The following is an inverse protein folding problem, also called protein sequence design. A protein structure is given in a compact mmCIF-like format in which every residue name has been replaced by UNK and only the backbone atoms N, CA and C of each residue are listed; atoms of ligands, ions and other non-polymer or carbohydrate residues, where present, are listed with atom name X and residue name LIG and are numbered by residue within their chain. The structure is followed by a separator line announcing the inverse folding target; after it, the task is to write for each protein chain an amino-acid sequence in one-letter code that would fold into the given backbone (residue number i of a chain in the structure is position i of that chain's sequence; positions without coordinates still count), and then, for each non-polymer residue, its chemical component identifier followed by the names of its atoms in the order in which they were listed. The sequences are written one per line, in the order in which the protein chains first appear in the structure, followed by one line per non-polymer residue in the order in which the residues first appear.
data_IF_570569636082
#
_entry.id   IF_570569636082
#
_cell.length_a   1.000
_cell.length_b   1.000
_cell.length_c   1.000
_cell.angle_alpha   90.00
_cell.angle_beta   90.00
_cell.angle_gamma   90.00
#
_symmetry.space_group_name_H-M   'P 1'
#
loop_
_entity.id
_entity.type
_entity.pdbx_description
1 polymer ?
#
# COMPACT_ATOMS: atom_id res chain seq x y z
N UNK A 1 2.98 11.93 -3.62
CA UNK A 1 4.16 11.94 -2.79
C UNK A 1 4.66 10.58 -2.90
N UNK A 2 5.68 10.33 -2.28
CA UNK A 2 6.56 8.72 -2.23
C UNK A 2 7.01 8.75 -1.27
N UNK A 3 6.66 7.66 -0.43
CA UNK A 3 7.60 7.23 0.61
C UNK A 3 8.46 6.43 0.85
N UNK A 4 9.61 5.54 1.44
CA UNK A 4 10.21 4.50 1.11
C UNK A 4 10.28 3.48 2.77
N UNK A 5 9.93 2.06 2.20
CA UNK A 5 10.49 1.20 3.31
C UNK A 5 11.68 1.29 3.61
N UNK A 6 12.19 1.38 4.66
CA UNK A 6 13.14 1.09 5.29
C UNK A 6 13.74 0.06 6.38
N UNK A 7 15.20 -0.45 6.45
CA UNK A 7 15.21 -1.22 7.28
C UNK A 7 16.34 -2.03 7.49
N UNK A 8 16.74 -3.00 8.32
CA UNK A 8 18.12 -4.04 7.99
C UNK A 8 17.82 -5.30 7.16
N UNK A 9 18.90 -5.25 6.59
CA UNK A 9 18.73 -7.01 6.00
C UNK A 9 17.90 -7.92 6.69
N UNK A 10 16.90 -8.75 6.18
CA UNK A 10 15.68 -9.75 6.71
C UNK A 10 15.06 -9.49 7.69
N UNK A 11 14.70 -7.61 7.17
CA UNK A 11 13.58 -7.15 8.36
C UNK A 11 12.75 -7.19 8.05
N UNK A 12 12.18 -8.01 6.80
CA UNK A 12 10.48 -8.30 6.27
C UNK A 12 10.21 -7.09 5.41
N UNK A 13 10.76 -6.43 5.17
CA UNK A 13 10.23 -5.19 3.51
C UNK A 13 9.39 -6.07 2.88
N UNK A 14 10.24 -7.09 2.54
CA UNK A 14 9.60 -6.94 1.15
C UNK A 14 8.45 -7.94 1.27
N UNK A 15 8.14 -8.22 2.60
CA UNK A 15 6.98 -8.74 2.81
C UNK A 15 5.62 -8.06 3.13
N UNK A 16 6.08 -7.00 3.45
CA UNK A 16 5.56 -5.77 3.86
C UNK A 16 4.67 -5.11 2.58
N UNK A 17 5.69 -5.36 1.87
CA UNK A 17 5.41 -4.54 0.16
C UNK A 17 4.72 -6.02 -0.19
N UNK A 18 5.30 -6.69 -0.29
CA UNK A 18 4.07 -7.59 -1.05
C UNK A 18 2.55 -8.00 -0.60
N UNK A 19 2.54 -7.86 0.68
CA UNK A 19 0.88 -7.86 1.34
C UNK A 19 0.30 -6.85 1.11
N UNK A 20 0.48 -5.03 1.33
CA UNK A 20 -0.16 -3.89 0.01
C UNK A 20 0.06 -3.74 -0.65
N UNK A 21 0.62 -4.11 -1.90
CA UNK A 21 0.65 -4.01 -3.04
C UNK A 21 -0.21 -5.18 -3.78
N UNK A 22 -0.30 -6.78 -3.08
CA UNK A 22 -0.39 -7.65 -3.94
C UNK A 22 0.18 -8.69 -4.65
N UNK A 23 1.54 -7.97 -4.57
CA UNK A 23 2.90 -8.50 -5.63
C UNK A 23 3.46 -9.64 -4.90
N UNK A 24 3.79 -10.59 -5.87
CA UNK A 24 4.33 -11.80 -5.29
C UNK A 24 5.76 -11.62 -4.62
N UNK A 25 6.72 -11.61 -3.60
CA UNK A 25 7.22 -11.83 -2.59
C UNK A 25 8.68 -11.31 -3.92
N UNK A 26 9.45 -10.88 -4.03
CA UNK A 26 10.82 -10.58 -5.03
C UNK A 26 11.68 -11.57 -4.40
N UNK A 27 12.18 -12.06 -5.42
CA UNK A 27 13.74 -13.26 -4.79
C UNK A 27 14.86 -12.43 -3.93
N UNK A 28 15.19 -13.40 -3.18
CA UNK A 28 16.32 -12.91 -2.41
C UNK A 28 17.58 -11.93 -3.32
N UNK A 29 18.02 -10.86 -2.72
CA UNK A 29 18.93 -10.47 -3.51
C UNK A 29 18.63 -9.27 -4.66
N UNK A 30 17.29 -9.31 -5.23
CA UNK A 30 16.91 -8.41 -5.80
C UNK A 30 17.14 -7.17 -5.57
N UNK A 31 17.60 -6.13 -6.66
CA UNK A 31 17.76 -4.40 -6.77
C UNK A 31 16.74 -4.06 -7.47
N UNK A 32 15.45 -4.77 -7.66
CA UNK A 32 14.62 -3.94 -8.42
C UNK A 32 13.77 -2.89 -7.60
N UNK A 33 13.30 -1.75 -7.66
CA UNK A 33 12.51 -0.61 -6.96
C UNK A 33 11.27 -1.26 -7.26
N UNK A 34 9.92 -1.74 -6.05
CA UNK A 34 8.95 -2.09 -6.59
C UNK A 34 8.74 -0.97 -5.70
N UNK A 35 7.20 -0.46 -6.46
CA UNK A 35 6.42 0.91 -5.81
C UNK A 35 4.99 0.09 -5.86
N UNK A 36 4.11 0.57 -4.75
CA UNK A 36 3.12 0.32 -4.74
C UNK A 36 1.84 1.49 -4.40
N UNK A 37 0.76 1.75 -5.19
CA UNK A 37 0.30 2.77 -4.62
C UNK A 37 -0.64 2.30 -3.41
N UNK A 38 -1.46 2.63 -2.38
CA UNK A 38 -2.21 2.02 -1.13
C UNK A 38 -3.02 3.32 -0.98
N UNK A 39 -4.62 3.03 -1.03
CA UNK A 39 -5.56 3.90 -0.95
C UNK A 39 -5.56 4.18 0.49
N UNK A 40 -5.83 5.31 1.16
CA UNK A 40 -5.78 5.86 2.86
C UNK A 40 -6.89 5.75 3.20
N UNK A 41 -6.71 4.62 4.56
CA UNK A 41 -8.14 4.24 4.86
C UNK A 41 -8.27 5.77 5.87
N UNK A 42 -9.71 6.35 5.58
CA UNK A 42 -10.65 7.09 6.25
C UNK A 42 -12.17 7.21 6.36
N UNK A 43 -12.45 7.20 7.85
CA UNK A 43 -13.76 6.92 8.07
C UNK A 43 -14.67 7.28 7.61
N UNK A 44 -14.03 8.75 7.01
CA UNK A 44 -15.01 10.15 7.47
C UNK A 44 -15.18 10.22 5.90
N UNK A 45 -14.43 9.66 5.03
CA UNK A 45 -14.73 9.48 3.51
C UNK A 45 -16.03 8.16 3.47
N UNK A 46 -15.73 7.21 4.43
CA UNK A 46 -16.83 6.41 4.43
C UNK A 46 -18.18 6.88 5.30
N UNK A 47 -18.40 7.77 6.02
CA UNK A 47 -19.33 8.59 6.43
C UNK A 47 -20.20 9.36 4.92
N UNK A 48 -19.35 9.96 4.48
CA UNK A 48 -19.78 11.17 3.59
C UNK A 48 -20.24 10.52 2.52
N UNK A 49 -20.11 9.40 2.05
CA UNK A 49 -20.58 8.29 1.44
C UNK A 49 -21.94 7.83 1.76
N UNK A 50 -22.20 7.26 2.77
CA UNK A 50 -23.60 6.66 3.21
C UNK A 50 -24.35 7.92 3.68
N UNK A 51 -23.88 9.31 3.49
CA UNK A 51 -24.71 10.07 3.87
C UNK A 51 -25.01 10.86 2.33
N UNK A 52 -24.20 11.29 1.24
CA UNK A 52 -24.48 11.70 -0.09
C UNK A 52 -24.82 11.09 -1.03
N UNK A 53 -24.78 9.55 -0.77
CA UNK A 53 -24.62 8.58 -1.53
C UNK A 53 -24.28 8.92 -3.32
N UNK A 54 -22.93 9.50 -3.53
CA UNK A 54 -22.49 9.82 -4.65
C UNK A 54 -22.20 8.77 -6.00
N UNK A 55 -22.03 9.14 -6.98
CA UNK A 55 -21.86 8.36 -7.94
C UNK A 55 -20.56 7.97 -8.20
N UNK A 56 -19.64 7.98 -7.10
CA UNK A 56 -18.58 7.83 -7.65
C UNK A 56 -17.79 7.70 -6.20
N UNK A 57 -16.78 7.23 -5.19
CA UNK A 57 -16.03 6.99 -4.41
C UNK A 57 -15.02 6.51 -5.02
N UNK A 58 -14.06 7.21 -3.95
CA UNK A 58 -12.45 6.99 -4.09
C UNK A 58 -11.67 5.91 -5.16
#
# INVERSE_FOLDING_TARGET
MKVALLGLLQSGKSTILASLSGKAIPPVGSTKIEEAIVPVPDERLDWLTEYYKPKKTT
#
